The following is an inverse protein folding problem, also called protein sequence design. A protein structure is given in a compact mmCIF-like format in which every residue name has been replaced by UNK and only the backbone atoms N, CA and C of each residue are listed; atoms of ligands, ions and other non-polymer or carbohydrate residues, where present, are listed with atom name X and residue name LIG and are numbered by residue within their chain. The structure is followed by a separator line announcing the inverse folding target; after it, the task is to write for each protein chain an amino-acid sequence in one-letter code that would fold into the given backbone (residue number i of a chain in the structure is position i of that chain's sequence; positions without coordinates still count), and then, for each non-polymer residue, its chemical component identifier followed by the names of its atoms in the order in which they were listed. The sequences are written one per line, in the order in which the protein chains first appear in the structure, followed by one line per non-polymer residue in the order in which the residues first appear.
data_IF_777676371968
#
_entry.id   IF_777676371968
#
_cell.length_a   1.000
_cell.length_b   1.000
_cell.length_c   1.000
_cell.angle_alpha   90.00
_cell.angle_beta   90.00
_cell.angle_gamma   90.00
#
_symmetry.space_group_name_H-M   'P 1'
#
loop_
_entity.id
_entity.type
_entity.pdbx_description
1 polymer ?
#
# COMPACT_ATOMS: atom_id res chain seq x y z
N UNK A 1 -6.37 -19.85 -14.70
CA UNK A 1 -5.52 -17.88 -14.68
C UNK A 1 -4.44 -18.24 -14.94
N UNK A 2 -3.61 -17.05 -14.55
CA UNK A 2 -2.31 -17.01 -15.25
C UNK A 2 -1.50 -17.04 -13.04
N UNK A 3 -0.32 -17.23 -12.92
CA UNK A 3 0.30 -17.64 -11.65
C UNK A 3 0.26 -15.80 -10.96
N UNK A 4 -0.10 -15.55 -10.53
CA UNK A 4 0.02 -14.46 -9.56
C UNK A 4 0.67 -14.49 -7.88
N UNK A 5 1.48 -13.71 -7.80
CA UNK A 5 2.07 -13.13 -6.42
C UNK A 5 2.15 -11.80 -5.79
N UNK A 6 1.47 -11.52 -5.00
CA UNK A 6 1.39 -10.15 -4.35
C UNK A 6 1.48 -10.07 -2.69
N UNK A 7 2.56 -9.08 -2.53
CA UNK A 7 2.49 -8.98 -0.95
C UNK A 7 2.57 -7.39 -0.68
N UNK A 8 2.26 -7.65 0.78
CA UNK A 8 1.91 -6.42 1.84
C UNK A 8 3.33 -6.28 2.53
N UNK A 9 3.75 -4.96 2.35
CA UNK A 9 5.31 -4.76 2.85
C UNK A 9 4.45 -4.18 4.62
N UNK A 10 5.14 -5.00 5.44
CA UNK A 10 5.14 -4.60 7.15
C UNK A 10 6.29 -3.71 6.60
N UNK A 11 6.19 -2.59 6.67
CA UNK A 11 8.18 -2.08 6.86
C UNK A 11 7.89 -0.94 7.96
N UNK A 12 8.61 -0.39 8.89
CA UNK A 12 8.69 0.66 9.54
C UNK A 12 9.35 1.95 9.24
N UNK A 13 8.51 2.85 9.14
CA UNK A 13 9.38 4.06 9.04
C UNK A 13 10.02 5.09 9.18
N UNK A 14 11.28 5.68 8.91
CA UNK A 14 11.80 6.68 9.43
C UNK A 14 11.31 7.86 9.78
N UNK A 15 10.98 8.63 10.66
CA UNK A 15 10.19 10.20 10.64
C UNK A 15 10.95 11.04 9.46
N UNK A 16 10.79 11.70 9.01
CA UNK A 16 11.04 12.26 7.39
C UNK A 16 12.30 12.44 6.88
N UNK A 17 12.95 11.02 7.48
CA UNK A 17 14.43 10.48 6.60
C UNK A 17 14.12 9.64 5.50
N UNK A 18 13.64 10.56 4.14
CA UNK A 18 13.85 9.78 2.82
C UNK A 18 14.52 8.90 2.17
N UNK A 19 16.08 9.17 2.21
CA UNK A 19 16.95 8.75 1.83
C UNK A 19 16.99 7.26 2.66
N UNK A 20 16.58 7.02 3.66
CA UNK A 20 16.78 5.72 4.78
C UNK A 20 15.55 5.23 4.72
N UNK A 21 14.06 5.69 4.27
CA UNK A 21 13.22 4.41 4.23
C UNK A 21 13.37 4.21 2.57
N UNK A 22 13.77 5.31 1.29
CA UNK A 22 14.30 4.21 0.31
C UNK A 22 14.92 2.93 0.32
N UNK A 23 16.22 3.31 1.13
CA UNK A 23 16.94 2.06 1.20
C UNK A 23 16.71 0.56 2.01
N UNK A 24 15.24 1.40 3.07
CA UNK A 24 14.81 -0.18 3.75
C UNK A 24 13.61 -0.26 2.26
N UNK A 25 12.98 0.27 1.22
CA UNK A 25 11.90 -0.03 -0.01
C UNK A 25 12.81 -0.97 -0.15
N UNK A 26 14.61 -0.50 -0.76
CA UNK A 26 14.83 -1.54 -1.34
C UNK A 26 15.34 -2.86 -1.37
N UNK A 27 15.63 -3.20 0.08
CA UNK A 27 15.85 -4.26 0.54
C UNK A 27 14.59 -5.45 0.86
N UNK A 28 13.22 -4.48 0.82
CA UNK A 28 11.88 -5.25 0.49
C UNK A 28 12.09 -5.43 -0.77
N UNK A 29 12.15 -4.74 -1.41
CA UNK A 29 11.64 -5.52 -2.98
C UNK A 29 12.52 -6.44 -3.55
N UNK A 30 13.82 -6.62 -2.78
CA UNK A 30 14.85 -7.53 -2.95
C UNK A 30 14.67 -8.84 -2.54
N UNK A 31 14.10 -8.82 -1.34
CA UNK A 31 13.21 -10.10 -0.45
C UNK A 31 11.79 -10.48 -1.02
N UNK A 32 11.36 -9.46 -1.33
CA UNK A 32 9.58 -9.76 -2.20
C UNK A 32 10.26 -10.58 -3.48
N UNK A 33 10.99 -10.33 -4.40
CA UNK A 33 11.16 -11.28 -5.29
C UNK A 33 11.55 -12.32 -5.03
N UNK A 34 12.71 -12.75 -4.24
CA UNK A 34 13.31 -14.24 -3.83
C UNK A 34 11.50 -15.05 -3.28
N UNK A 35 10.78 -14.18 -3.17
CA UNK A 35 9.05 -15.18 -3.14
C UNK A 35 8.61 -15.01 -4.40
N UNK A 36 9.41 -14.62 -5.55
CA UNK A 36 7.93 -14.69 -6.91
C UNK A 36 7.06 -13.05 -6.86
N UNK A 37 7.19 -12.83 -5.54
CA UNK A 37 6.12 -11.55 -5.96
C UNK A 37 6.63 -10.79 -6.82
N UNK A 38 5.08 -10.08 -7.47
CA UNK A 38 4.62 -9.51 -8.80
C UNK A 38 4.28 -8.14 -8.66
N UNK A 39 3.62 -8.06 -7.51
CA UNK A 39 2.93 -6.20 -6.79
C UNK A 39 3.62 -6.75 -5.41
N UNK A 40 4.35 -5.25 -5.03
CA UNK A 40 4.78 -5.26 -3.43
C UNK A 40 3.87 -3.86 -3.61
N UNK A 41 2.79 -3.78 -2.25
CA UNK A 41 2.33 -2.62 -1.45
C UNK A 41 2.53 -2.41 -0.19
N UNK A 42 3.58 -1.29 -0.60
CA UNK A 42 3.98 -0.15 1.10
C UNK A 42 2.92 0.60 1.95
N UNK A 43 2.47 0.65 3.13
CA UNK A 43 2.03 1.95 3.78
C UNK A 43 1.80 3.33 3.22
N UNK A 44 0.82 3.64 3.49
CA UNK A 44 0.64 5.09 3.64
C UNK A 44 1.82 5.84 3.93
N UNK A 45 2.38 6.82 3.45
CA UNK A 45 3.72 7.70 3.95
C UNK A 45 4.72 7.04 4.17
N UNK A 46 4.72 5.48 3.15
CA UNK A 46 5.95 4.91 3.80
C UNK A 46 7.32 5.46 3.49
N UNK A 47 7.46 6.47 2.63
CA UNK A 47 8.77 6.95 2.06
C UNK A 47 8.50 8.40 3.09
N UNK A 48 8.33 8.60 3.67
CA UNK A 48 8.48 9.74 5.05
C UNK A 48 8.27 9.44 6.29
N UNK A 49 7.34 7.99 6.93
CA UNK A 49 6.63 8.44 7.94
C UNK A 49 5.33 9.05 7.70
N UNK A 50 4.56 8.74 8.74
CA UNK A 50 2.96 9.47 8.74
C UNK A 50 3.63 11.00 9.35
N UNK A 51 3.95 11.68 9.09
CA UNK A 51 4.90 13.25 9.15
C UNK A 51 3.47 14.34 8.64
N UNK A 52 2.76 14.84 9.07
CA UNK A 52 1.66 15.89 8.47
C UNK A 52 2.70 16.85 8.91
N UNK A 53 3.05 17.61 9.44
CA UNK A 53 3.49 18.51 10.04
C UNK A 53 5.00 19.13 9.18
N UNK A 54 5.53 17.40 7.94
CA UNK A 54 6.72 17.95 7.58
C UNK A 54 5.61 17.54 5.99
N UNK A 55 4.88 17.54 5.77
CA UNK A 55 4.08 16.98 4.71
C UNK A 55 4.71 17.95 3.12
N UNK A 56 4.37 19.38 3.66
CA UNK A 56 4.64 20.51 2.64
C UNK A 56 6.06 20.23 2.62
N UNK A 57 6.88 20.33 3.08
CA UNK A 57 8.41 20.27 2.97
C UNK A 57 8.86 19.13 2.22
N UNK A 58 8.50 17.67 2.48
CA UNK A 58 8.77 16.43 2.29
C UNK A 58 8.06 15.56 0.83
N UNK A 59 7.53 17.03 0.41
CA UNK A 59 6.05 16.81 -0.72
C UNK A 59 6.97 16.60 -2.00
N UNK A 60 7.07 15.54 -2.36
CA UNK A 60 7.84 14.82 -3.94
C UNK A 60 7.22 14.86 -5.49
N UNK A 61 7.20 15.61 -6.14
CA UNK A 61 6.79 15.48 -7.53
C UNK A 61 6.71 13.89 -8.34
N UNK A 62 5.58 13.37 -8.61
CA UNK A 62 5.46 12.13 -9.07
C UNK A 62 6.90 11.96 -9.79
N UNK A 63 7.27 12.74 -10.78
CA UNK A 63 8.79 12.26 -11.60
C UNK A 63 10.42 12.42 -10.91
N UNK A 64 9.94 12.88 -9.71
CA UNK A 64 11.16 13.77 -9.12
C UNK A 64 12.11 12.69 -9.33
N UNK A 65 13.18 12.64 -9.30
CA UNK A 65 14.62 12.36 -9.50
C UNK A 65 14.99 11.57 -8.26
N UNK A 66 14.77 11.71 -7.02
CA UNK A 66 14.92 11.04 -6.05
C UNK A 66 14.27 9.75 -6.38
N UNK A 67 12.88 9.41 -6.98
CA UNK A 67 12.28 8.47 -6.79
C UNK A 67 12.86 7.46 -7.96
N UNK A 68 14.14 7.97 -8.27
CA UNK A 68 15.05 6.80 -9.42
C UNK A 68 15.70 5.77 -9.00
N UNK A 69 15.88 5.30 -7.48
CA UNK A 69 16.58 3.99 -7.55
C UNK A 69 14.85 3.26 -6.84
N UNK A 70 14.15 3.58 -7.20
CA UNK A 70 13.00 2.81 -6.80
C UNK A 70 12.29 2.12 -7.86
N UNK A 71 12.22 3.35 -8.74
CA UNK A 71 12.13 3.10 -10.05
C UNK A 71 13.18 2.04 -11.09
N UNK A 72 14.25 2.28 -10.99
CA UNK A 72 15.50 1.36 -11.66
C UNK A 72 15.21 0.03 -10.90
N UNK A 73 14.97 -0.12 -9.62
CA UNK A 73 14.94 -1.56 -8.68
C UNK A 73 13.75 -2.42 -9.44
N UNK A 74 12.67 -1.58 -9.34
CA UNK A 74 11.10 -2.04 -9.98
C UNK A 74 11.57 -2.34 -11.38
N UNK A 75 11.91 -1.90 -12.05
CA UNK A 75 11.93 -2.67 -13.56
C UNK A 75 13.30 -3.78 -13.55
N UNK A 76 14.42 -3.65 -12.91
CA UNK A 76 15.70 -4.55 -13.07
C UNK A 76 14.99 -5.93 -12.57
N UNK A 77 14.05 -5.89 -11.29
CA UNK A 77 13.29 -7.08 -10.49
C UNK A 77 12.23 -7.47 -11.35
N UNK A 78 11.58 -6.54 -12.44
CA UNK A 78 10.44 -6.57 -13.07
C UNK A 78 9.33 -7.17 -11.62
N UNK A 79 9.28 -6.11 -10.85
CA UNK A 79 8.15 -6.14 -9.71
C UNK A 79 7.75 -4.86 -9.56
N UNK A 80 6.21 -5.05 -9.66
CA UNK A 80 5.55 -3.63 -9.56
C UNK A 80 5.08 -3.22 -7.99
N UNK A 81 5.76 -2.01 -8.01
CA UNK A 81 5.73 -1.51 -6.48
C UNK A 81 5.07 0.06 -6.33
N UNK A 82 4.06 -0.33 -5.55
CA UNK A 82 3.61 0.54 -4.91
C UNK A 82 4.17 1.25 -3.41
N UNK A 83 4.21 3.01 -3.74
CA UNK A 83 5.01 3.17 -2.35
C UNK A 83 4.23 4.41 -2.03
N UNK A 84 4.08 5.13 -0.45
CA UNK A 84 3.35 6.11 -0.26
C UNK A 84 4.24 6.91 0.15
N UNK A 85 3.45 8.35 -0.39
CA UNK A 85 4.40 9.57 -0.30
C UNK A 85 3.37 10.60 -0.05
N UNK A 86 3.95 12.28 0.86
CA UNK A 86 3.14 13.43 0.08
C UNK A 86 3.47 13.76 -0.96
N UNK A 87 2.94 14.10 -1.93
CA UNK A 87 2.73 14.30 -3.07
C UNK A 87 2.37 15.66 -3.42
N UNK A 88 3.27 16.76 -4.20
CA UNK A 88 2.74 18.12 -4.91
C UNK A 88 2.70 17.67 -6.33
N UNK A 89 1.55 17.60 -6.83
CA UNK A 89 1.55 17.22 -8.71
C UNK A 89 1.63 18.15 -9.52
N UNK A 90 1.58 19.84 -9.04
CA UNK A 90 1.63 20.74 -9.89
C UNK A 90 2.78 21.77 -8.97
N UNK A 91 3.87 22.60 -9.69
CA UNK A 91 3.82 23.87 -8.78
C UNK A 91 3.01 24.56 -8.13
N UNK A 92 3.43 24.91 -6.84
CA UNK A 92 1.52 26.13 -6.16
C UNK A 92 0.51 24.97 -6.05
N UNK A 93 0.48 23.56 -6.23
CA UNK A 93 -0.67 22.77 -6.12
C UNK A 93 -0.10 22.64 -4.20
N UNK A 94 -1.85 21.93 -3.76
CA UNK A 94 -1.61 21.08 -2.33
C UNK A 94 -1.17 20.12 -2.53
N UNK A 95 -0.58 19.52 -1.22
CA UNK A 95 -0.25 18.23 -0.92
C UNK A 95 -0.92 17.43 -0.80
N UNK A 96 -1.14 16.55 -1.39
CA UNK A 96 -1.61 15.15 -1.25
C UNK A 96 -1.19 13.30 -0.68
N UNK A 97 -1.79 12.86 -0.36
CA UNK A 97 -1.22 11.78 -0.11
C UNK A 97 -1.55 10.94 -0.99
N UNK A 98 -0.62 10.71 -1.44
CA UNK A 98 -0.28 9.34 -2.57
C UNK A 98 0.49 8.67 -2.54
N UNK A 99 0.02 7.34 -3.28
CA UNK A 99 0.62 6.05 -3.71
C UNK A 99 1.03 5.97 -5.31
N UNK A 100 2.56 6.26 -5.05
CA UNK A 100 3.06 6.09 -6.72
C UNK A 100 3.36 4.42 -6.51
N UNK A 101 3.39 4.40 -8.44
CA UNK A 101 2.92 2.99 -8.36
C UNK A 101 4.38 3.07 -9.62
N UNK A 102 5.41 2.10 -9.11
CA UNK A 102 6.55 2.09 -9.98
C UNK A 102 6.46 0.61 -10.83
N UNK A 103 5.74 0.71 -11.54
CA UNK A 103 5.36 -0.61 -12.91
C UNK A 103 6.98 -1.11 -13.02
N UNK A 104 7.08 -2.48 -13.49
CA UNK A 104 7.86 -3.47 -13.32
C UNK A 104 8.28 -3.59 -14.87
N UNK A 105 7.27 -2.70 -16.05
CA UNK A 105 7.80 -2.18 -17.80
C UNK A 105 8.27 -0.70 -17.56
N UNK A 106 8.35 -0.13 -16.24
CA UNK A 106 9.29 1.40 -16.48
C UNK A 106 7.84 2.43 -16.23
N UNK A 107 6.89 2.04 -16.41
CA UNK A 107 5.75 2.64 -16.52
C UNK A 107 5.29 3.20 -14.87
N UNK A 108 5.03 4.62 -14.79
CA UNK A 108 4.74 5.51 -13.58
C UNK A 108 2.90 5.46 -13.70
N UNK A 109 2.40 5.74 -12.89
CA UNK A 109 1.41 5.69 -12.20
C UNK A 109 0.97 6.49 -11.22
N UNK A 110 -0.05 6.83 -10.80
CA UNK A 110 -0.31 8.02 -9.35
C UNK A 110 -1.59 7.59 -8.69
N UNK A 111 -2.01 7.02 -7.59
CA UNK A 111 -3.09 7.27 -6.95
C UNK A 111 -2.96 8.22 -5.78
N UNK A 112 -4.45 9.01 -5.44
CA UNK A 112 -4.19 9.89 -4.94
C UNK A 112 -5.55 9.89 -3.70
N UNK A 113 -5.01 9.48 -2.24
CA UNK A 113 -6.37 9.69 -1.35
C UNK A 113 -7.64 10.17 -1.60
N UNK A 114 -8.81 10.00 -1.42
CA UNK A 114 -9.19 10.35 -1.56
C UNK A 114 -10.62 10.76 -0.53
N UNK A 115 -10.66 10.15 0.32
CA UNK A 115 -10.81 10.03 1.69
C UNK A 115 -10.19 10.40 2.84
N UNK A 116 -9.75 11.83 3.13
CA UNK A 116 -8.98 12.54 4.50
C UNK A 116 -9.56 11.61 5.83
N UNK A 117 -8.82 11.21 6.60
CA UNK A 117 -8.72 11.08 8.06
C UNK A 117 -8.83 12.25 8.45
N UNK A 118 -9.44 12.56 9.80
CA UNK A 118 -10.29 13.82 10.72
C UNK A 118 -8.96 14.05 11.23
N UNK A 119 -8.13 15.71 10.58
CA UNK A 119 -7.32 16.48 11.01
C UNK A 119 -6.14 16.36 9.81
N UNK A 120 -6.25 15.44 8.76
CA UNK A 120 -5.49 15.66 7.50
C UNK A 120 -5.01 16.96 7.04
N UNK A 121 -6.56 17.21 6.92
CA UNK A 121 -7.38 18.68 6.06
C UNK A 121 -6.12 20.06 6.61
N UNK A 122 -5.56 19.73 7.42
CA UNK A 122 -4.34 20.80 8.01
C UNK A 122 -3.22 20.76 7.02
N UNK A 123 -3.08 19.85 6.97
CA UNK A 123 -1.47 19.74 6.17
C UNK A 123 -1.57 19.15 3.92
N UNK A 124 -2.66 18.23 4.28
CA UNK A 124 -3.47 17.56 2.94
C UNK A 124 -4.41 18.07 2.29
N UNK A 125 -4.36 18.24 0.74
CA UNK A 125 -6.03 18.07 -0.22
C UNK A 125 -6.38 17.05 -0.47
N UNK A 126 -7.48 16.43 0.01
CA UNK A 126 -8.20 15.23 -0.78
C UNK A 126 -8.31 15.01 -1.93
N UNK A 127 -6.96 14.23 -2.29
CA UNK A 127 -6.91 13.43 -3.81
C UNK A 127 -8.53 13.17 -4.69
N UNK A 128 -8.26 12.57 -5.96
CA UNK A 128 -9.07 12.29 -6.81
C UNK A 128 -8.89 10.68 -7.29
N UNK A 129 -8.14 9.72 -6.20
CA UNK A 129 -8.00 8.64 -6.46
C UNK A 129 -7.40 7.94 -7.70
N UNK A 130 -6.86 7.26 -9.01
CA UNK A 130 -6.59 7.01 -9.48
C UNK A 130 -6.49 5.59 -10.46
N UNK A 131 -6.02 5.19 -11.55
CA UNK A 131 -6.52 4.02 -12.31
C UNK A 131 -6.63 2.92 -11.45
N UNK A 132 -7.16 1.70 -12.17
CA UNK A 132 -6.89 0.48 -11.36
C UNK A 132 -5.39 -0.50 -12.42
N UNK A 133 -4.91 -1.14 -11.29
CA UNK A 133 -3.84 -1.71 -11.97
C UNK A 133 -3.98 -2.95 -12.61
N UNK A 134 -3.89 -3.42 -14.24
CA UNK A 134 -4.26 -4.93 -14.53
C UNK A 134 -2.61 -5.82 -14.06
N UNK A 135 -2.83 -6.69 -13.69
CA UNK A 135 -1.77 -8.14 -13.58
C UNK A 135 -2.01 -9.08 -13.58
N UNK A 136 -1.76 -9.51 -14.58
CA UNK A 136 -2.04 -11.42 -14.75
C UNK A 136 -3.23 -11.39 -14.71
N UNK A 137 -4.51 -11.04 -15.30
CA UNK A 137 -6.01 -11.07 -14.96
C UNK A 137 -6.60 -10.40 -14.05
N UNK A 138 -5.79 -9.95 -13.23
CA UNK A 138 -6.61 -9.48 -11.80
C UNK A 138 -6.74 -7.65 -11.92
N UNK A 139 -7.45 -7.21 -12.00
CA UNK A 139 -7.80 -5.53 -12.03
C UNK A 139 -8.21 -5.11 -10.60
N UNK A 140 -6.77 -4.42 -9.75
CA UNK A 140 -6.40 -4.47 -8.40
C UNK A 140 -7.09 -2.95 -8.27
N UNK A 141 -7.80 -2.80 -7.31
CA UNK A 141 -8.12 -1.42 -6.97
C UNK A 141 -7.18 -0.78 -6.18
N UNK A 142 -6.95 0.28 -5.84
CA UNK A 142 -5.77 0.88 -4.84
C UNK A 142 -6.46 1.78 -3.62
N UNK A 143 -6.24 1.72 -2.51
CA UNK A 143 -6.83 2.58 -1.17
C UNK A 143 -5.89 2.99 -0.71
N UNK A 144 -5.86 4.18 -0.25
CA UNK A 144 -5.07 4.65 1.24
C UNK A 144 -5.58 4.77 2.69
N UNK A 145 -5.22 4.25 3.63
CA UNK A 145 -6.21 4.59 4.79
C UNK A 145 -7.09 4.67 4.69
N UNK A 146 -8.07 5.72 5.50
CA UNK A 146 -9.16 6.22 5.50
C UNK A 146 -10.14 6.07 3.98
N UNK A 147 -9.67 5.77 3.05
CA UNK A 147 -10.37 5.12 2.04
C UNK A 147 -11.16 3.75 2.12
N UNK A 148 -10.45 3.21 3.12
CA UNK A 148 -11.66 2.08 2.80
C UNK A 148 -12.44 1.80 3.87
N UNK A 149 -12.86 2.55 4.89
CA UNK A 149 -13.82 3.13 5.34
C UNK A 149 -14.81 3.56 5.02
N UNK A 150 -14.86 3.90 3.72
CA UNK A 150 -15.86 4.59 3.05
C UNK A 150 -16.44 3.96 2.11
N UNK A 151 -17.88 3.07 2.39
CA UNK A 151 -18.42 2.02 1.78
C UNK A 151 -18.32 2.51 0.16
N UNK A 152 -18.21 3.85 -0.13
CA UNK A 152 -18.76 4.46 -1.81
C UNK A 152 -17.47 3.70 -2.69
N UNK A 153 -16.17 4.02 -1.77
CA UNK A 153 -14.81 3.71 -2.15
C UNK A 153 -14.87 1.94 -2.84
N UNK A 154 -15.04 1.44 -1.81
CA UNK A 154 -14.86 -0.16 -2.16
C UNK A 154 -15.92 -0.74 -3.20
N UNK A 155 -17.47 -0.14 -2.74
CA UNK A 155 -18.41 -0.01 -4.52
C UNK A 155 -17.74 0.25 -5.56
N UNK A 156 -17.23 1.62 -5.58
CA UNK A 156 -16.55 2.23 -7.17
C UNK A 156 -15.66 1.19 -7.47
N UNK A 157 -15.05 0.68 -6.40
CA UNK A 157 -14.11 -0.60 -7.37
C UNK A 157 -14.52 -1.49 -7.63
N UNK A 158 -15.67 -2.16 -7.35
CA UNK A 158 -16.24 -3.03 -7.33
C UNK A 158 -17.04 -2.98 -8.90
N UNK A 159 -17.54 -2.02 -8.48
CA UNK A 159 -18.26 -1.32 -9.73
C UNK A 159 -17.52 -1.23 -11.32
N UNK A 160 -15.98 -0.68 -11.04
CA UNK A 160 -15.00 -0.84 -11.89
C UNK A 160 -14.39 -2.31 -12.12
N UNK A 161 -14.98 -3.39 -11.73
CA UNK A 161 -14.37 -4.65 -12.15
C UNK A 161 -13.18 -5.20 -11.39
N UNK A 162 -13.42 -4.18 -10.07
CA UNK A 162 -12.11 -4.57 -9.24
C UNK A 162 -12.11 -6.12 -8.99
N UNK A 163 -11.01 -7.03 -8.86
CA UNK A 163 -10.95 -8.49 -8.34
C UNK A 163 -9.91 -8.56 -7.36
N UNK A 164 -8.92 -7.59 -6.73
CA UNK A 164 -8.44 -6.99 -5.64
C UNK A 164 -8.44 -6.15 -5.32
N UNK A 165 -8.54 -5.61 -3.79
CA UNK A 165 -8.70 -4.16 -3.10
C UNK A 165 -7.06 -4.16 -2.25
N UNK A 166 -6.33 -3.43 -2.65
CA UNK A 166 -4.78 -3.28 -2.20
C UNK A 166 -4.88 -2.07 -1.51
N UNK A 167 -4.82 -2.08 0.22
CA UNK A 167 -4.57 -0.90 1.03
C UNK A 167 -3.45 -0.62 1.76
N UNK A 168 -3.14 0.75 1.01
CA UNK A 168 -1.53 1.33 2.08
C UNK A 168 -2.11 1.74 2.98
N UNK A 169 -1.54 1.54 4.61
CA UNK A 169 -2.73 2.05 6.30
C UNK A 169 -1.40 2.41 6.89
N UNK A 170 -2.03 3.56 7.81
CA UNK A 170 -1.68 3.73 9.25
C UNK A 170 -2.75 3.15 10.37
N UNK A 171 -2.31 1.60 11.00
CA UNK A 171 -3.67 1.24 11.69
C UNK A 171 -3.25 1.41 12.94
N UNK A 172 -3.40 1.76 14.19
CA UNK A 172 -2.94 1.85 15.63
C UNK A 172 -3.41 0.56 15.67
N UNK A 173 -2.66 0.18 17.37
CA UNK A 173 -2.91 -0.77 18.17
C UNK A 173 -4.26 -0.85 18.55
N UNK A 174 -5.37 0.53 18.52
CA UNK A 174 -6.39 0.79 19.25
C UNK A 174 -7.24 0.60 17.70
N UNK A 175 -7.01 0.83 17.22
CA UNK A 175 -7.95 0.66 15.93
C UNK A 175 -7.92 -0.07 15.17
N UNK A 176 -6.97 -1.24 15.27
CA UNK A 176 -6.72 -2.76 14.60
C UNK A 176 -7.91 -3.34 15.03
N UNK A 177 -8.65 -3.81 15.79
CA UNK A 177 -9.59 -4.95 15.79
C UNK A 177 -10.92 -4.51 14.60
N UNK A 178 -11.23 -2.85 14.85
CA UNK A 178 -12.15 -2.46 14.12
C UNK A 178 -11.93 -2.40 12.45
N UNK A 179 -10.83 -1.84 12.42
CA UNK A 179 -10.30 -1.48 10.55
C UNK A 179 -9.90 -2.83 10.14
N UNK A 180 -9.54 -4.31 10.81
CA UNK A 180 -9.50 -5.69 10.26
C UNK A 180 -10.30 -5.97 9.73
N UNK A 181 -11.36 -5.57 10.79
CA UNK A 181 -12.67 -6.46 10.69
C UNK A 181 -13.52 -5.54 9.41
N UNK A 182 -13.15 -4.40 9.34
CA UNK A 182 -13.87 -3.75 8.16
C UNK A 182 -13.47 -4.50 6.73
N UNK A 183 -11.85 -4.60 6.41
CA UNK A 183 -11.25 -4.85 5.62
C UNK A 183 -11.29 -6.03 4.90
N UNK A 184 -11.33 -7.37 6.39
CA UNK A 184 -12.01 -8.47 6.44
C UNK A 184 -13.52 -8.63 5.35
N UNK A 185 -14.56 -7.75 6.39
CA UNK A 185 -15.76 -7.60 5.45
C UNK A 185 -15.88 -7.34 4.59
N UNK A 186 -15.11 -5.96 3.45
CA UNK A 186 -15.08 -6.42 2.17
C UNK A 186 -14.34 -6.99 1.49
N UNK A 187 -13.56 -7.98 1.90
CA UNK A 187 -13.22 -9.17 1.07
C UNK A 187 -14.60 -10.36 1.24
N UNK A 188 -15.23 -10.83 1.82
CA UNK A 188 -16.28 -11.32 1.66
C UNK A 188 -17.95 -10.73 1.11
N UNK A 189 -17.74 -9.79 1.61
CA UNK A 189 -19.19 -8.91 0.88
C UNK A 189 -18.84 -8.25 -0.52
N UNK A 190 -18.10 -8.17 -1.06
CA UNK A 190 -17.79 -7.73 -2.49
C UNK A 190 -16.84 -8.93 -3.02
N UNK A 191 -16.48 -10.46 -2.70
CA UNK A 191 -15.88 -11.10 -3.49
C UNK A 191 -14.61 -10.96 -3.71
N UNK A 192 -13.86 -9.83 -3.05
CA UNK A 192 -12.51 -9.85 -3.55
C UNK A 192 -11.60 -10.26 -2.74
N UNK A 193 -9.98 -10.72 -3.29
CA UNK A 193 -9.24 -10.55 -2.54
C UNK A 193 -8.23 -9.36 -1.52
N UNK A 194 -8.27 -9.29 -0.55
CA UNK A 194 -7.64 -7.35 0.31
C UNK A 194 -6.65 -7.60 0.87
N UNK A 195 -5.86 -6.93 0.32
CA UNK A 195 -4.13 -7.33 1.03
C UNK A 195 -4.16 -5.58 2.16
N UNK A 196 -3.48 -5.56 2.81
CA UNK A 196 -3.76 -4.48 3.85
C UNK A 196 -2.00 -4.48 4.33
N UNK A 197 -1.18 -3.75 3.81
CA UNK A 197 -0.07 -3.05 4.20
C UNK A 197 -0.21 -1.82 5.46
N UNK A 198 0.13 -2.34 6.16
CA UNK A 198 0.21 -1.63 7.69
C UNK A 198 2.27 -0.96 7.64
N UNK A 199 1.90 -0.17 9.25
CA UNK A 199 3.25 0.53 9.07
C UNK A 199 3.91 -0.92 10.60
N UNK A 200 4.93 -1.43 10.42
CA UNK A 200 5.49 -1.99 11.33
C UNK A 200 6.40 -1.45 12.35
N UNK A 201 6.22 -0.51 13.00
CA UNK A 201 6.10 0.32 13.83
C UNK A 201 5.57 1.66 14.34
N UNK A 202 6.17 2.47 15.03
CA UNK A 202 5.45 3.66 15.57
C UNK A 202 5.67 4.52 14.32
N UNK A 203 4.76 5.61 14.26
CA UNK A 203 4.92 6.60 12.71
C UNK A 203 3.99 7.75 13.08
N UNK A 204 4.13 9.03 13.07
CA UNK A 204 3.36 9.98 13.36
C UNK A 204 2.96 9.77 14.63
N UNK A 205 3.06 9.64 15.75
CA UNK A 205 2.97 9.59 17.14
C UNK A 205 2.13 8.33 17.29
N UNK A 206 1.27 7.33 16.21
CA UNK A 206 0.65 6.51 16.76
C UNK A 206 1.90 4.77 17.45
N UNK A 207 1.39 4.55 17.66
CA UNK A 207 1.62 3.18 18.30
C UNK A 207 1.05 2.33 16.74
N UNK A 208 1.49 1.75 15.93
CA UNK A 208 1.07 1.24 14.94
C UNK A 208 0.86 -0.31 15.40
N UNK A 209 -0.02 -0.94 14.97
CA UNK A 209 -0.22 -2.42 15.33
C UNK A 209 1.01 -3.54 14.27
N UNK A 210 1.14 -3.35 13.95
CA UNK A 210 1.95 -3.79 12.48
C UNK A 210 0.89 -4.89 11.86
N UNK A 211 0.49 -5.99 12.50
CA UNK A 211 -0.22 -6.80 11.66
C UNK A 211 -0.63 -6.55 9.83
N UNK A 212 0.45 -6.40 9.24
CA UNK A 212 -0.44 -6.66 7.60
C UNK A 212 -1.05 -8.01 7.75
N UNK A 213 -1.92 -8.07 6.61
CA UNK A 213 -2.70 -9.38 6.36
C UNK A 213 -3.42 -9.16 4.80
N UNK A 214 -3.80 -10.62 4.34
CA UNK A 214 -4.39 -10.88 3.51
C UNK A 214 -5.80 -12.03 4.22
N UNK A 215 -6.44 -11.56 3.20
CA UNK A 215 -8.06 -12.04 3.23
C UNK A 215 -7.86 -12.07 1.62
N UNK A 216 -8.90 -13.97 1.76
CA UNK A 216 -9.56 -14.47 0.56
C UNK A 216 -10.93 -13.72 -0.09
N UNK A 217 -11.16 -13.93 -0.62
CA UNK A 217 -12.32 -13.76 -1.28
C UNK A 217 -14.10 -13.83 -0.44
N UNK A 218 -13.47 -15.26 0.07
CA UNK A 218 -14.65 -15.48 1.34
C UNK A 218 -14.74 -14.79 2.31
N UNK A 219 -13.84 -13.99 2.70
CA UNK A 219 -13.37 -12.96 3.94
C UNK A 219 -12.36 -13.91 5.02
N UNK A 220 -12.12 -15.45 4.78
CA UNK A 220 -10.81 -16.19 4.99
C UNK A 220 -9.45 -15.18 5.04
N UNK A 221 -9.01 -15.33 6.69
CA UNK A 221 -7.81 -14.88 6.33
C UNK A 221 -6.77 -15.84 5.92
N UNK A 222 -5.91 -15.33 4.91
CA UNK A 222 -4.56 -16.36 4.40
C UNK A 222 -3.34 -16.08 5.33
N UNK A 223 -3.22 -15.16 5.68
CA UNK A 223 -1.66 -14.66 6.04
C UNK A 223 -2.27 -13.29 6.65
N UNK A 224 -1.40 -13.27 8.05
CA UNK A 224 -1.13 -12.14 8.72
C UNK A 224 -0.23 -12.27 9.42
N UNK A 225 0.87 -11.05 9.69
CA UNK A 225 2.18 -11.03 10.78
C UNK A 225 1.29 -10.70 12.18
N UNK A 226 2.04 -11.94 13.34
CA UNK A 226 1.48 -11.68 14.41
C UNK A 226 1.62 -10.06 15.02
N UNK A 227 2.28 -9.37 14.89
CA UNK A 227 3.09 -8.01 15.28
C UNK A 227 3.52 -7.09 14.70
N UNK A 228 4.46 -6.58 15.34
CA UNK A 228 5.02 -5.50 15.16
C UNK A 228 6.35 -5.41 14.56
N UNK A 229 7.53 -5.33 14.00
CA UNK A 229 8.62 -5.65 13.04
C UNK A 229 8.51 -5.36 11.48
N UNK A 230 9.49 -5.51 10.88
CA UNK A 230 9.40 -6.03 9.07
C UNK A 230 9.24 -7.04 9.02
N UNK A 231 8.53 -7.29 8.39
CA UNK A 231 7.63 -8.89 7.25
C UNK A 231 7.10 -8.35 5.99
N UNK A 232 7.04 -9.46 5.06
CA UNK A 232 6.16 -9.32 4.18
C UNK A 232 5.13 -10.27 4.73
N UNK A 233 3.86 -9.89 4.06
CA UNK A 233 2.68 -10.67 3.86
C UNK A 233 2.39 -10.96 2.04
N UNK A 234 2.97 -12.49 1.93
CA UNK A 234 2.76 -13.00 0.23
C UNK A 234 1.51 -13.61 0.63
N UNK A 235 1.19 -13.34 -0.83
CA UNK A 235 -0.48 -14.67 -1.18
C UNK A 235 0.46 -14.59 -2.57
N UNK A 236 0.32 -16.03 -2.96
CA UNK A 236 0.16 -16.71 -4.42
C UNK A 236 -0.83 -17.67 -4.71
N UNK A 237 -1.44 -17.30 -5.79
CA UNK A 237 -2.22 -17.76 -6.59
C UNK A 237 -1.50 -19.08 -7.84
N UNK A 238 -2.51 -20.30 -7.58
CA UNK A 238 -2.03 -21.60 -8.18
C UNK A 238 -3.28 -22.02 -8.69
N UNK A 239 -3.76 -21.97 -10.19
CA UNK A 239 -5.09 -22.29 -10.67
C UNK A 239 -6.20 -22.20 -10.06
N UNK A 240 -6.23 -20.46 -9.77
CA UNK A 240 -6.76 -19.59 -9.25
C UNK A 240 -7.30 -20.19 -7.93
N UNK A 241 -6.78 -20.82 -7.27
CA UNK A 241 -6.78 -20.78 -5.97
C UNK A 241 -5.49 -19.90 -5.04
N UNK A 242 -5.58 -18.91 -4.04
CA UNK A 242 -5.23 -18.19 -3.19
C UNK A 242 -4.25 -19.04 -1.68
N UNK A 243 -3.11 -19.28 -1.63
CA UNK A 243 -2.29 -19.61 -0.20
C UNK A 243 -1.74 -18.15 0.09
N UNK A 244 -1.72 -17.86 1.26
CA UNK A 244 -0.75 -17.46 2.31
C UNK A 244 0.42 -17.74 2.92
N UNK A 245 1.38 -16.94 2.65
CA UNK A 245 2.67 -17.19 3.76
C UNK A 245 3.00 -15.85 4.57
N UNK A 246 4.08 -15.55 5.81
CA UNK A 246 4.53 -14.48 6.06
C UNK A 246 6.43 -15.01 6.11
N UNK A 247 6.93 -13.97 5.83
CA UNK A 247 8.36 -13.56 5.72
C UNK A 247 8.48 -12.78 6.83
N UNK A 248 9.62 -13.49 7.96
CA UNK A 248 10.01 -12.05 8.90
C UNK A 248 11.51 -11.54 7.44
N UNK A 249 11.62 -10.22 7.98
CA UNK A 249 13.10 -9.66 7.28
C UNK A 249 13.72 -9.23 8.11
#
# INVERSE_FOLDING_TARGET
MTDLTIAAAQSISIAGDVPANIQRHLAFMHAAVQHGVQLLVFPELSLTGYEPSLAATLAIAPDDALLAPLREMAQSLRLTAVVGAPLRLAPGAGVVIGALVLGADGSLAVYTKQHLHDGEEAAFVAGQGGAALELEGERIALAVCADFSHASHSRAAVQAGATVYAAGVLISEGGYATDSAMLQGLAAEHGLLVLMANHGGPSGGWACAGRSAIWASDGRLLAAVPGVGDALVVAHRDDGVWAGQVVAL
#
